data_IF_662481809364
#
_entry.id   IF_662481809364
#
_cell.length_a   1.000
_cell.length_b   1.000
_cell.length_c   1.000
_cell.angle_alpha   90.00
_cell.angle_beta   90.00
_cell.angle_gamma   90.00
#
_symmetry.space_group_name_H-M   'P 1'
#
loop_
_entity.id
_entity.type
_entity.pdbx_description
1 polymer ?
#
# COMPACT_ATOMS: atom_id res chain seq x y z
N UNK A 1 7.46 6.31 16.45
CA UNK A 1 6.47 5.83 16.80
C UNK A 1 6.72 4.05 17.01
N UNK A 2 6.51 3.70 18.38
CA UNK A 2 6.32 2.17 18.47
C UNK A 2 4.68 1.55 18.53
N UNK A 3 4.26 1.07 17.14
CA UNK A 3 2.83 0.60 16.59
C UNK A 3 3.13 -0.54 17.45
N UNK A 4 1.78 -0.89 17.99
CA UNK A 4 1.59 -2.19 18.87
C UNK A 4 0.82 -2.89 18.55
N UNK A 5 -0.59 -2.41 18.34
CA UNK A 5 -1.11 -3.04 17.00
C UNK A 5 -1.25 -3.31 16.04
N UNK A 6 -1.22 -5.27 16.05
CA UNK A 6 -0.89 -5.96 14.59
C UNK A 6 -2.48 -6.50 13.77
N UNK A 7 -2.75 -6.91 12.45
CA UNK A 7 -3.91 -7.15 11.96
C UNK A 7 -3.34 -8.34 10.98
N UNK A 8 -4.09 -9.92 11.46
CA UNK A 8 -3.61 -10.95 10.79
C UNK A 8 -4.20 -10.63 9.34
N UNK A 9 -2.80 -11.16 8.32
CA UNK A 9 -4.01 -11.00 6.99
C UNK A 9 -4.15 -12.23 6.62
N UNK A 10 -4.38 -13.15 7.42
CA UNK A 10 -5.10 -14.70 6.99
C UNK A 10 -7.03 -14.50 7.34
N UNK A 11 -7.06 -13.53 8.34
CA UNK A 11 -8.38 -13.57 8.84
C UNK A 11 -8.92 -12.02 9.76
N UNK A 12 -7.92 -11.18 9.64
CA UNK A 12 -8.56 -9.99 9.75
C UNK A 12 -8.24 -9.71 11.06
N UNK A 13 -8.18 -10.28 11.96
CA UNK A 13 -8.36 -10.05 13.28
C UNK A 13 -7.44 -9.06 14.09
N UNK A 14 -7.28 -8.34 14.60
CA UNK A 14 -6.43 -7.71 15.53
C UNK A 14 -6.26 -8.20 16.56
N UNK A 15 -4.95 -8.23 17.12
CA UNK A 15 -3.47 -8.50 18.25
C UNK A 15 -2.92 -7.70 18.15
N UNK A 16 -2.66 -7.94 20.16
CA UNK A 16 -1.10 -6.88 20.03
C UNK A 16 0.10 -8.32 20.40
N UNK A 17 -0.39 -9.37 19.99
CA UNK A 17 0.79 -11.03 19.53
C UNK A 17 1.48 -10.43 18.51
N UNK A 18 3.19 -10.61 18.41
CA UNK A 18 4.25 -9.93 17.69
C UNK A 18 4.46 -10.88 16.88
N UNK A 19 4.34 -12.39 17.52
CA UNK A 19 4.72 -13.42 16.32
C UNK A 19 3.68 -13.64 15.42
N UNK A 20 2.44 -14.37 15.73
CA UNK A 20 1.38 -15.17 15.01
C UNK A 20 0.17 -14.96 15.52
N UNK A 21 -0.83 -14.75 14.43
CA UNK A 21 -2.62 -14.42 14.80
C UNK A 21 -3.13 -15.83 15.96
N UNK A 22 -3.45 -15.28 17.43
CA UNK A 22 -3.63 -16.56 18.29
C UNK A 22 -4.82 -17.45 17.89
N UNK A 23 -5.46 -16.70 16.49
CA UNK A 23 -6.85 -18.03 16.20
C UNK A 23 -6.12 -18.72 14.90
N UNK A 24 -5.93 -18.05 14.24
CA UNK A 24 -5.86 -18.52 12.72
C UNK A 24 -3.99 -19.35 12.45
N UNK A 25 -3.21 -18.58 13.54
CA UNK A 25 -1.85 -18.48 13.08
C UNK A 25 -1.52 -17.92 11.89
N UNK A 26 -1.83 -17.40 11.20
CA UNK A 26 -1.32 -16.04 10.31
C UNK A 26 -0.65 -15.46 10.60
N UNK A 27 0.34 -14.58 9.72
CA UNK A 27 1.30 -13.49 9.98
C UNK A 27 0.46 -12.60 10.12
N UNK A 28 1.12 -11.44 11.00
CA UNK A 28 0.70 -10.16 11.47
C UNK A 28 1.56 -8.86 11.06
N UNK A 29 0.52 -8.01 10.29
CA UNK A 29 0.84 -6.86 10.45
C UNK A 29 0.82 -5.60 10.48
N UNK A 30 1.39 -4.66 10.59
CA UNK A 30 1.24 -3.19 11.26
C UNK A 30 -0.17 -2.67 10.45
N UNK A 31 -1.18 -2.57 11.20
CA UNK A 31 -2.19 -1.84 10.16
C UNK A 31 -2.44 -0.80 9.71
N UNK A 32 -1.37 0.36 10.52
CA UNK A 32 -1.36 1.70 10.27
C UNK A 32 -0.80 1.75 9.14
N UNK A 33 -1.00 3.51 8.21
CA UNK A 33 -0.41 3.51 7.15
C UNK A 33 1.15 4.01 7.45
N UNK A 34 2.01 4.13 6.39
CA UNK A 34 3.36 4.99 6.59
C UNK A 34 2.81 6.53 6.87
N UNK A 35 4.04 7.55 7.28
CA UNK A 35 3.65 8.57 7.77
C UNK A 35 3.68 9.91 6.38
N UNK A 36 2.47 10.36 6.21
CA UNK A 36 2.48 11.27 5.41
C UNK A 36 3.79 12.32 5.36
N UNK A 37 4.22 12.50 4.68
CA UNK A 37 5.28 13.93 4.19
C UNK A 37 4.55 15.18 3.11
N UNK A 38 4.72 16.03 3.19
CA UNK A 38 4.26 17.09 1.85
C UNK A 38 5.41 16.85 1.01
N UNK A 39 6.39 16.94 1.13
CA UNK A 39 7.85 16.86 0.52
C UNK A 39 8.05 15.62 0.14
N UNK A 40 7.16 14.73 0.01
CA UNK A 40 8.08 13.25 0.22
C UNK A 40 8.89 13.23 -0.96
N UNK A 41 10.32 13.10 -0.65
CA UNK A 41 11.68 12.53 -1.77
C UNK A 41 11.35 11.44 -2.46
N UNK A 42 10.72 10.85 -1.98
CA UNK A 42 11.01 9.21 -2.54
C UNK A 42 9.24 8.82 -3.68
N UNK A 43 8.82 10.22 -3.90
CA UNK A 43 7.48 9.80 -5.10
C UNK A 43 7.48 9.45 -6.01
N UNK A 44 8.77 9.79 -6.58
CA UNK A 44 8.99 9.36 -8.08
C UNK A 44 9.15 7.82 -8.08
N UNK A 45 10.20 7.46 -7.02
CA UNK A 45 10.45 5.58 -6.69
C UNK A 45 9.38 4.81 -6.52
N UNK A 46 8.30 5.26 -5.70
CA UNK A 46 7.20 4.87 -4.97
C UNK A 46 6.02 4.32 -6.08
N UNK A 47 5.93 5.65 -6.77
CA UNK A 47 5.22 5.62 -8.02
C UNK A 47 5.42 4.54 -9.26
N UNK A 48 7.24 4.95 -9.94
CA UNK A 48 7.37 3.71 -10.39
C UNK A 48 7.45 1.93 -10.22
N UNK A 49 7.39 1.93 -8.93
CA UNK A 49 7.49 0.41 -8.18
C UNK A 49 6.10 0.05 -8.55
N UNK A 50 5.42 0.87 -8.56
CA UNK A 50 4.22 0.45 -8.39
C UNK A 50 3.21 0.60 -10.18
N UNK A 51 4.05 0.85 -10.74
CA UNK A 51 3.62 1.18 -12.41
C UNK A 51 3.90 -0.42 -13.02
N UNK A 52 5.85 -0.96 -11.76
CA UNK A 52 6.63 -2.20 -12.70
C UNK A 52 5.81 -3.41 -12.37
N UNK A 53 4.76 -3.36 -10.48
CA UNK A 53 4.34 -3.86 -10.39
C UNK A 53 3.06 -3.98 -10.98
N UNK A 54 2.32 -3.31 -12.04
CA UNK A 54 1.40 -3.48 -12.31
C UNK A 54 0.12 -3.10 -11.69
N UNK A 55 0.50 -2.18 -10.89
CA UNK A 55 -1.09 -2.02 -9.51
C UNK A 55 -1.77 -0.38 -10.07
N UNK A 56 -1.16 0.46 -11.11
CA UNK A 56 -1.35 1.72 -11.93
C UNK A 56 -0.81 1.62 -13.08
N UNK A 57 -1.64 1.93 -14.02
CA UNK A 57 -1.59 2.46 -15.26
C UNK A 57 -0.80 3.87 -15.83
N UNK A 58 0.15 3.96 -16.32
CA UNK A 58 0.22 5.12 -17.34
C UNK A 58 -0.02 5.84 -18.24
N UNK A 59 -0.69 6.88 -17.95
CA UNK A 59 -1.33 7.57 -18.62
C UNK A 59 -0.94 8.01 -20.20
N UNK A 60 -0.33 7.07 -20.89
CA UNK A 60 0.30 7.42 -22.14
C UNK A 60 -0.45 6.59 -22.97
N UNK A 61 -1.47 6.72 -22.98
CA UNK A 61 -2.39 6.63 -24.40
C UNK A 61 -3.67 7.04 -23.98
N UNK A 62 -3.60 8.52 -24.33
CA UNK A 62 -4.52 9.51 -24.66
C UNK A 62 -3.72 10.43 -25.57
N UNK A 63 -3.73 10.14 -26.85
CA UNK A 63 -3.25 11.20 -27.88
C UNK A 63 -3.92 10.98 -29.36
N UNK A 64 -4.75 11.40 -29.84
CA UNK A 64 -5.78 11.30 -30.76
C UNK A 64 -7.16 11.28 -30.55
N UNK A 65 -8.51 12.06 -30.13
CA UNK A 65 -8.60 12.47 -31.44
C UNK A 65 -9.59 13.75 -30.73
N UNK A 66 -8.82 15.76 -30.70
CA UNK A 66 -9.69 16.47 -30.50
C UNK A 66 -10.22 16.81 -31.74
N UNK A 67 -11.54 16.27 -32.11
CA UNK A 67 -11.96 16.31 -33.81
C UNK A 67 -12.79 17.26 -32.97
N UNK A 68 -12.89 18.80 -32.91
CA UNK A 68 -13.99 19.69 -32.75
C UNK A 68 -14.46 19.91 -34.23
N UNK A 69 -16.10 19.33 -34.19
CA UNK A 69 -16.45 19.45 -35.67
C UNK A 69 -17.92 20.42 -35.03
#
# INVERSE_FOLDING_TARGET
MRWLMRRCVKCGRYTLRRDRCPVCGGALVVPHPPRFSPEDKYLVYRYRMKLLAGLIESAAGESSTRGHS
#
